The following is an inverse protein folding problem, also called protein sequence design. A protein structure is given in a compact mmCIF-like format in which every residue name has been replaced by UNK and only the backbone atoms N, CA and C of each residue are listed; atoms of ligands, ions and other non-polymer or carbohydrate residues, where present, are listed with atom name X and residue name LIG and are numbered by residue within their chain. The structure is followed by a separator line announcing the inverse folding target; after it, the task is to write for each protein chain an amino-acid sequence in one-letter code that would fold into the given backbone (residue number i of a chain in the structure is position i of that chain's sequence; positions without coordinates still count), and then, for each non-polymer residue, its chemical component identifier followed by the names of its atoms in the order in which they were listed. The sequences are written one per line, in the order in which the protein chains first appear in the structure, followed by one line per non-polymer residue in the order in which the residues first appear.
data_IF_297461409969
#
_entry.id   IF_297461409969
#
_cell.length_a   1.000
_cell.length_b   1.000
_cell.length_c   1.000
_cell.angle_alpha   90.00
_cell.angle_beta   90.00
_cell.angle_gamma   90.00
#
_symmetry.space_group_name_H-M   'P 1'
#
loop_
_entity.id
_entity.type
_entity.pdbx_description
1 polymer ?
#
# COMPACT_ATOMS: atom_id res chain seq x y z
N UNK A 1 6.34 -2.70 -21.73
CA UNK A 1 6.87 -1.40 -21.11
C UNK A 1 6.45 -1.60 -19.74
N UNK A 2 8.11 -1.22 -19.27
CA UNK A 2 7.89 -1.09 -17.65
C UNK A 2 7.71 0.15 -16.88
N UNK A 3 6.85 0.36 -16.21
CA UNK A 3 6.55 1.80 -15.06
C UNK A 3 6.85 1.73 -13.98
N UNK A 4 7.88 2.40 -12.96
CA UNK A 4 7.40 2.35 -11.93
C UNK A 4 7.75 3.60 -10.85
N UNK A 5 7.58 3.38 -9.79
CA UNK A 5 7.47 5.01 -8.59
C UNK A 5 6.60 5.60 -8.93
N UNK A 6 6.54 6.98 -9.35
CA UNK A 6 4.89 8.02 -9.06
C UNK A 6 4.73 7.72 -10.38
N UNK A 7 4.97 7.42 -11.12
CA UNK A 7 4.70 7.66 -12.71
C UNK A 7 3.76 5.73 -13.32
N UNK A 8 4.40 5.17 -11.76
CA UNK A 8 3.64 4.04 -12.30
C UNK A 8 2.22 3.50 -10.99
N UNK A 9 1.97 4.68 -10.24
CA UNK A 9 1.06 4.89 -9.36
C UNK A 9 1.73 4.60 -7.79
N UNK A 10 2.84 4.02 -7.38
CA UNK A 10 3.70 3.20 -6.07
C UNK A 10 3.67 4.37 -5.33
N UNK A 11 2.70 4.89 -4.66
CA UNK A 11 2.60 5.79 -3.97
C UNK A 11 1.27 5.45 -2.79
N UNK A 12 1.42 5.64 -1.34
CA UNK A 12 0.68 5.11 -0.44
C UNK A 12 -0.74 6.78 -0.83
N UNK A 13 -1.83 6.07 -0.62
CA UNK A 13 -2.87 7.26 -0.56
C UNK A 13 -3.24 7.46 0.66
N UNK A 14 -3.03 7.22 1.32
CA UNK A 14 -3.06 7.66 3.20
C UNK A 14 -2.16 9.03 3.05
N UNK A 15 -1.22 9.21 2.83
CA UNK A 15 0.28 9.93 3.13
C UNK A 15 0.90 10.10 2.16
N UNK A 16 0.98 10.21 0.60
CA UNK A 16 1.53 10.62 -0.10
C UNK A 16 3.27 9.90 -0.13
N UNK A 17 3.34 9.09 0.58
CA UNK A 17 4.46 8.57 0.78
C UNK A 17 5.00 7.40 -0.42
N UNK A 18 5.83 7.91 -1.68
CA UNK A 18 6.33 7.57 -2.67
C UNK A 18 7.52 6.41 -2.75
N UNK A 19 8.56 7.74 -1.69
CA UNK A 19 9.98 6.57 -2.37
C UNK A 19 10.04 5.34 -2.00
N UNK A 20 10.30 4.83 -0.40
CA UNK A 20 10.49 3.19 -0.47
C UNK A 20 9.91 2.83 -1.77
N UNK A 21 8.33 2.88 -1.80
CA UNK A 21 7.78 2.00 -2.97
C UNK A 21 8.39 2.00 -4.24
N UNK A 22 9.04 3.14 -4.46
CA UNK A 22 10.22 3.33 -5.86
C UNK A 22 11.19 2.89 -5.93
N UNK A 23 11.97 2.39 -4.73
CA UNK A 23 13.20 2.11 -4.62
C UNK A 23 12.77 0.38 -4.69
N UNK A 24 12.08 -0.24 -4.05
CA UNK A 24 11.72 -1.53 -4.56
C UNK A 24 11.03 -1.80 -6.00
N UNK A 25 10.18 -0.72 -6.18
CA UNK A 25 9.92 -0.91 -7.16
C UNK A 25 11.01 -1.20 -8.81
N UNK A 26 11.84 -0.07 -8.52
CA UNK A 26 12.87 0.47 -9.82
C UNK A 26 14.16 -0.72 -9.36
N UNK A 27 14.14 -1.63 -8.35
CA UNK A 27 15.07 -2.64 -7.90
C UNK A 27 14.45 -3.71 -8.87
N UNK A 28 13.30 -4.33 -8.73
CA UNK A 28 12.45 -5.07 -8.78
C UNK A 28 12.42 -4.88 -10.98
N UNK A 29 11.98 -3.69 -11.42
CA UNK A 29 12.33 -3.45 -12.83
C UNK A 29 13.39 -3.81 -13.46
N UNK A 30 14.58 -3.54 -12.70
CA UNK A 30 15.77 -3.90 -13.42
C UNK A 30 16.00 -5.60 -13.48
N UNK A 31 15.64 -5.91 -12.44
CA UNK A 31 15.51 -7.54 -12.53
C UNK A 31 14.93 -8.06 -13.71
N UNK A 32 13.40 -7.44 -13.63
CA UNK A 32 12.61 -7.71 -14.88
C UNK A 32 13.22 -7.69 -15.83
N UNK A 33 13.72 -6.30 -15.87
CA UNK A 33 14.78 -6.28 -17.29
C UNK A 33 15.98 -7.42 -18.03
N UNK A 34 16.49 -7.52 -16.93
CA UNK A 34 17.72 -8.59 -17.31
C UNK A 34 17.28 -9.84 -17.29
N UNK A 35 16.18 -10.22 -16.67
CA UNK A 35 15.18 -11.75 -17.01
C UNK A 35 14.96 -11.66 -18.08
N UNK A 36 14.44 -10.55 -18.62
CA UNK A 36 13.59 -10.51 -20.32
C UNK A 36 14.69 -10.52 -21.33
N UNK A 37 15.91 -9.76 -20.89
CA UNK A 37 17.00 -10.33 -21.56
C UNK A 37 17.70 -11.20 -22.20
N UNK A 38 17.62 -12.05 -21.11
CA UNK A 38 18.75 -13.28 -20.67
C UNK A 38 18.12 -14.55 -21.24
N UNK A 39 16.53 -14.79 -20.44
CA UNK A 39 16.08 -16.14 -20.21
C UNK A 39 14.77 -15.35 -20.88
N UNK A 40 14.31 -14.45 -21.87
CA UNK A 40 12.82 -14.01 -22.76
C UNK A 40 11.79 -13.93 -21.75
N UNK A 41 12.19 -14.29 -20.48
CA UNK A 41 10.62 -13.73 -19.30
C UNK A 41 9.76 -12.25 -19.75
N UNK A 42 8.75 -13.05 -19.50
CA UNK A 42 7.79 -11.70 -20.56
C UNK A 42 7.75 -10.68 -19.04
N UNK A 43 7.60 -9.36 -19.50
CA UNK A 43 8.24 -8.07 -18.83
C UNK A 43 6.78 -7.79 -17.99
N UNK A 44 5.60 -8.89 -18.10
CA UNK A 44 4.45 -8.81 -17.29
C UNK A 44 4.43 -9.28 -15.91
N UNK A 45 5.74 -9.98 -15.31
CA UNK A 45 5.73 -10.91 -14.58
C UNK A 45 6.59 -10.11 -13.49
N UNK A 46 6.50 -8.43 -14.42
CA UNK A 46 7.11 -7.33 -12.95
C UNK A 46 5.65 -6.95 -12.45
N UNK A 47 4.60 -7.30 -13.00
CA UNK A 47 3.22 -6.74 -12.37
C UNK A 47 2.91 -7.44 -11.58
N UNK A 48 3.36 -9.13 -11.42
CA UNK A 48 3.07 -10.21 -10.42
C UNK A 48 4.21 -9.66 -9.18
N UNK A 49 5.50 -9.32 -9.06
CA UNK A 49 6.13 -9.71 -8.36
C UNK A 49 5.82 -8.08 -7.50
N UNK A 50 5.22 -6.92 -8.30
CA UNK A 50 5.09 -5.84 -7.72
C UNK A 50 4.11 -5.91 -6.60
N UNK A 51 2.76 -7.14 -6.92
CA UNK A 51 1.81 -7.53 -6.52
C UNK A 51 2.02 -8.43 -5.17
N UNK A 52 2.80 -8.77 -5.22
CA UNK A 52 3.39 -9.59 -4.26
C UNK A 52 4.38 -8.97 -3.06
N UNK A 53 5.10 -8.15 -3.29
CA UNK A 53 5.94 -6.91 -2.64
C UNK A 53 5.30 -6.38 -1.77
N UNK A 54 4.20 -5.60 -2.36
CA UNK A 54 3.38 -4.05 -1.58
C UNK A 54 1.90 -4.06 -2.46
N UNK A 55 1.38 -4.81 -2.90
CA UNK A 55 -0.21 -4.50 -3.75
C UNK A 55 -1.07 -4.57 -2.83
N UNK A 56 -1.07 -5.32 -1.57
CA UNK A 56 -1.78 -5.17 -0.76
C UNK A 56 -1.85 -3.95 0.08
N UNK A 57 -0.27 -3.14 0.33
CA UNK A 57 -0.36 -1.76 1.24
C UNK A 57 -1.18 -1.04 -0.47
N UNK A 58 -0.99 -1.06 -1.04
CA UNK A 58 -0.94 0.14 -1.88
C UNK A 58 -2.83 0.05 -1.72
N UNK A 59 -3.39 -1.04 -2.06
CA UNK A 59 -4.78 -1.22 -2.10
C UNK A 59 -5.54 -1.10 -0.64
N UNK A 60 -4.99 -1.50 0.73
CA UNK A 60 -5.25 -1.13 1.84
C UNK A 60 -5.20 0.38 1.91
N UNK A 61 -4.42 1.43 1.63
CA UNK A 61 -4.09 2.77 1.62
C UNK A 61 -5.19 3.14 0.72
N UNK A 62 -5.50 3.01 -0.52
CA UNK A 62 -6.62 3.55 -1.24
C UNK A 62 -8.11 3.48 -0.24
N UNK A 63 -8.45 2.40 -0.15
CA UNK A 63 -9.23 1.58 0.72
C UNK A 63 -9.36 2.66 2.25
N UNK A 64 -8.71 2.67 2.86
CA UNK A 64 -8.34 3.44 4.01
C UNK A 64 -8.37 5.28 3.33
N UNK A 65 -7.91 6.17 2.18
CA UNK A 65 -8.21 7.11 1.99
C UNK A 65 -9.69 7.79 1.90
N UNK A 66 -10.23 6.12 0.87
CA UNK A 66 -11.99 6.79 0.97
C UNK A 66 -12.49 6.39 2.27
N UNK A 67 -12.21 6.20 3.06
CA UNK A 67 -12.86 5.93 4.42
C UNK A 67 -12.90 7.87 5.27
N UNK A 68 -11.32 8.11 4.88
CA UNK A 68 -10.97 9.30 5.26
C UNK A 68 -11.72 10.82 4.61
N UNK A 69 -11.69 10.11 3.68
CA UNK A 69 -12.67 11.43 2.06
C UNK A 69 -14.17 11.52 3.06
N UNK A 70 -14.79 10.41 3.58
CA UNK A 70 -16.10 10.41 4.19
C UNK A 70 -15.88 11.05 5.05
N UNK A 71 -15.11 11.29 6.47
CA UNK A 71 -15.05 11.63 7.15
C UNK A 71 -14.53 13.45 7.08
N UNK A 72 -13.93 13.63 5.85
CA UNK A 72 -13.79 15.15 5.90
C UNK A 72 -14.31 15.62 4.73
N UNK A 73 -15.55 15.49 4.75
CA UNK A 73 -16.70 15.86 4.10
C UNK A 73 -17.39 17.11 5.55
N UNK A 74 -17.24 16.79 7.15
CA UNK A 74 -17.78 17.86 7.43
C UNK A 74 -16.66 17.81 8.62
N UNK A 75 -16.67 18.21 9.86
CA UNK A 75 -15.41 19.03 10.45
C UNK A 75 -16.09 18.38 11.78
N UNK A 76 -17.31 18.03 12.31
CA UNK A 76 -17.63 17.02 13.04
C UNK A 76 -17.39 15.51 12.79
N UNK A 77 -17.99 15.28 11.75
CA UNK A 77 -17.02 13.64 11.28
C UNK A 77 -15.18 13.39 11.51
N UNK A 78 -14.86 14.45 11.19
CA UNK A 78 -13.08 14.48 11.32
C UNK A 78 -12.73 14.69 12.65
N UNK A 79 -13.49 15.30 13.43
CA UNK A 79 -13.36 15.70 14.73
C UNK A 79 -13.41 14.09 15.69
N UNK A 80 -14.72 13.63 15.20
CA UNK A 80 -15.13 12.76 15.94
C UNK A 80 -14.24 11.21 15.38
N UNK A 81 -14.02 11.34 14.06
CA UNK A 81 -12.76 10.15 13.73
C UNK A 81 -11.67 10.45 14.87
N UNK A 82 -10.73 11.94 14.97
CA UNK A 82 -9.69 12.40 15.49
C UNK A 82 -10.38 12.06 17.50
N UNK A 83 -11.22 11.94 17.26
CA UNK A 83 -11.21 11.76 18.77
C UNK A 83 -11.52 9.96 19.31
N UNK A 84 -11.89 9.34 18.31
CA UNK A 84 -12.34 7.72 18.15
C UNK A 84 -10.91 7.33 17.89
N UNK A 85 -9.46 7.87 17.20
CA UNK A 85 -8.61 7.21 17.20
C UNK A 85 -7.35 7.64 18.28
N UNK A 86 -6.53 7.01 18.46
CA UNK A 86 -5.26 6.94 19.50
C UNK A 86 -4.12 7.03 18.38
N UNK A 87 -2.97 8.36 18.65
CA UNK A 87 -1.82 8.72 17.99
C UNK A 87 -1.43 7.47 17.51
N UNK A 88 -1.17 6.38 18.12
CA UNK A 88 -0.60 5.18 16.95
C UNK A 88 -1.47 4.92 16.41
N UNK A 89 -2.90 4.80 16.73
CA UNK A 89 -4.10 4.11 15.35
C UNK A 89 -3.56 5.70 14.03
N UNK A 90 -3.41 6.49 14.82
CA UNK A 90 -3.56 7.64 13.38
C UNK A 90 -2.02 6.99 12.44
N UNK A 91 -1.01 6.71 13.10
CA UNK A 91 0.04 6.40 12.72
C UNK A 91 0.27 5.51 11.94
N UNK A 92 -0.48 4.58 12.57
CA UNK A 92 -0.83 3.34 11.30
C UNK A 92 -1.56 3.06 10.35
N UNK A 93 -3.16 3.93 10.10
CA UNK A 93 -3.41 4.53 9.12
C UNK A 93 -3.14 5.49 8.28
N UNK A 94 -1.79 6.25 9.18
CA UNK A 94 -0.63 7.04 7.95
C UNK A 94 0.24 6.19 7.05
N UNK A 95 0.69 5.05 7.81
CA UNK A 95 1.39 3.84 7.03
C UNK A 95 0.39 2.56 6.18
N UNK A 96 -0.31 3.25 5.91
CA UNK A 96 -1.26 1.76 5.09
C UNK A 96 -1.41 0.51 6.03
N UNK A 97 -1.23 0.55 7.43
CA UNK A 97 -1.67 -0.49 8.35
C UNK A 97 -2.78 -0.53 8.90
N UNK A 98 -3.85 -1.41 9.12
CA UNK A 98 -5.33 -1.30 9.25
C UNK A 98 -4.76 -1.52 11.29
N UNK A 99 -5.41 -0.61 12.01
CA UNK A 99 -5.01 -0.20 13.41
C UNK A 99 -5.90 -1.33 13.72
N UNK A 100 -5.34 -1.38 15.10
CA UNK A 100 -5.94 -3.04 16.25
C UNK A 100 -7.75 -3.17 16.20
N UNK A 101 -7.93 -1.74 16.74
CA UNK A 101 -9.60 -1.57 17.10
C UNK A 101 -10.26 -2.26 15.90
N UNK A 102 -9.87 -1.60 14.48
CA UNK A 102 -10.47 -1.89 13.63
C UNK A 102 -9.92 -3.30 12.20
N UNK A 103 -9.66 -4.29 13.48
CA UNK A 103 -9.28 -5.53 12.74
C UNK A 103 -10.33 -6.52 13.21
N UNK A 104 -11.59 -6.51 12.07
CA UNK A 104 -12.58 -7.11 12.78
C UNK A 104 -11.85 -9.02 11.94
N UNK A 105 -12.67 -9.99 12.38
CA UNK A 105 -12.33 -11.13 11.86
C UNK A 105 -12.36 -11.43 10.15
N UNK A 106 -13.27 -10.72 9.32
CA UNK A 106 -12.54 -10.81 8.11
C UNK A 106 -11.69 -10.40 7.49
N UNK A 107 -10.79 -9.17 8.71
CA UNK A 107 -9.67 -8.93 7.96
C UNK A 107 -8.09 -9.65 8.07
N UNK A 108 -8.35 -10.37 9.16
CA UNK A 108 -7.38 -11.63 9.82
C UNK A 108 -6.91 -12.61 9.61
N UNK A 109 -7.55 -12.84 8.10
CA UNK A 109 -6.62 -14.11 7.18
C UNK A 109 -5.66 -13.98 6.68
N UNK A 110 -5.20 -12.67 6.02
CA UNK A 110 -4.36 -12.01 5.41
C UNK A 110 -3.13 -11.90 6.19
N UNK A 111 -3.21 -11.88 7.48
CA UNK A 111 -1.63 -12.03 8.52
C UNK A 111 -1.11 -12.92 8.77
N UNK A 112 -1.13 -13.99 8.53
CA UNK A 112 -0.73 -15.06 9.14
C UNK A 112 0.69 -15.84 8.52
N UNK A 113 0.80 -15.63 7.18
CA UNK A 113 2.50 -15.87 6.50
C UNK A 113 3.73 -15.35 6.56
N UNK A 114 3.66 -14.28 7.45
CA UNK A 114 4.80 -13.48 7.78
C UNK A 114 5.56 -14.00 8.74
N UNK A 115 5.22 -15.07 9.65
CA UNK A 115 6.09 -15.52 10.67
C UNK A 115 7.03 -16.75 10.54
N UNK A 116 7.83 -17.02 9.79
CA UNK A 116 8.73 -18.22 9.48
C UNK A 116 9.84 -17.43 8.84
#
# INVERSE_FOLDING_TARGET
MILAGDAAGHVLATSGGGIPLAVVAGRIAGQSAIDHLQSGTPLQEYLSRIGQEFGRELDRSVQIRKMVDVAMRSDRLINALFAALSPEQMKSVMRAQIPSPLRSRHWADGDRSDKE
#
